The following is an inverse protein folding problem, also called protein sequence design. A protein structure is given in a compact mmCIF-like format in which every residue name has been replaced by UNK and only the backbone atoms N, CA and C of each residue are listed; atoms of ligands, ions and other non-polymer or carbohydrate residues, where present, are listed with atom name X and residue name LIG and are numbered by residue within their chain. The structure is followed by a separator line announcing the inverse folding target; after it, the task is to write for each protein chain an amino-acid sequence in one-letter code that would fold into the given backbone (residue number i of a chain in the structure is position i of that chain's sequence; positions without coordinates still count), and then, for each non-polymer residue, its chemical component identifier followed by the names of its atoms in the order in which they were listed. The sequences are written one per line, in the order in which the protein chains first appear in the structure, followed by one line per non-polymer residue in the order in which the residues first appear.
data_IF_386607470659
#
_entry.id   IF_386607470659
#
_cell.length_a   1.000
_cell.length_b   1.000
_cell.length_c   1.000
_cell.angle_alpha   90.00
_cell.angle_beta   90.00
_cell.angle_gamma   90.00
#
_symmetry.space_group_name_H-M   'P 1'
#
loop_
_entity.id
_entity.type
_entity.pdbx_description
1 polymer ?
#
# COMPACT_ATOMS: atom_id res chain seq x y z
N UNK A 1 18.54 47.67 21.22
CA UNK A 1 18.26 46.73 20.14
C UNK A 1 18.87 45.38 20.04
N UNK A 2 18.31 44.34 20.48
CA UNK A 2 19.20 43.13 20.40
C UNK A 2 19.23 42.89 18.94
N UNK A 3 20.45 42.42 18.78
CA UNK A 3 20.64 41.42 17.10
C UNK A 3 20.29 40.18 17.27
N UNK A 4 19.18 39.86 16.89
CA UNK A 4 18.80 38.23 16.31
C UNK A 4 19.95 37.91 15.99
N UNK A 5 20.58 36.71 17.08
CA UNK A 5 21.41 35.36 16.13
C UNK A 5 20.81 34.70 14.92
N UNK A 6 21.23 35.13 13.74
CA UNK A 6 21.16 34.02 12.76
C UNK A 6 21.40 32.93 13.34
N UNK A 7 20.61 31.87 12.97
CA UNK A 7 20.96 30.27 13.41
C UNK A 7 21.30 30.11 11.83
N UNK A 8 22.35 29.48 11.60
CA UNK A 8 23.06 29.09 10.57
C UNK A 8 21.90 28.08 10.10
N UNK A 9 21.83 28.32 8.24
CA UNK A 9 20.90 27.60 7.58
C UNK A 9 20.99 25.97 8.63
N UNK A 10 19.59 25.97 8.82
CA UNK A 10 19.22 24.33 9.02
C UNK A 10 20.31 23.41 8.35
N UNK A 11 21.03 22.67 8.72
CA UNK A 11 21.73 21.07 8.49
C UNK A 11 20.67 20.36 7.42
N UNK A 12 19.32 20.66 8.01
CA UNK A 12 18.21 19.48 7.23
C UNK A 12 17.96 20.09 5.89
N UNK A 13 18.06 21.51 5.46
CA UNK A 13 17.70 21.91 4.35
C UNK A 13 18.82 21.63 3.08
N UNK A 14 20.31 21.49 3.84
CA UNK A 14 21.03 20.73 3.15
C UNK A 14 21.24 19.57 2.58
N UNK A 15 20.77 18.94 4.11
CA UNK A 15 20.70 17.15 3.85
C UNK A 15 19.55 17.04 2.85
N UNK A 16 18.48 17.59 2.57
CA UNK A 16 17.03 17.18 1.94
C UNK A 16 18.11 17.67 0.13
N UNK A 17 18.22 18.95 0.16
CA UNK A 17 19.41 19.41 -1.29
C UNK A 17 19.92 18.16 -1.67
N UNK A 18 20.90 18.08 -0.96
CA UNK A 18 21.52 16.23 -1.55
C UNK A 18 20.88 14.96 -1.75
N UNK A 19 19.73 14.82 -1.22
CA UNK A 19 19.30 13.82 -1.34
C UNK A 19 18.41 13.80 -2.38
N UNK A 20 18.52 14.56 -3.48
CA UNK A 20 17.28 14.65 -4.23
C UNK A 20 18.19 14.22 -5.38
N UNK A 21 19.65 13.64 -5.38
CA UNK A 21 19.87 13.24 -6.51
C UNK A 21 20.14 13.87 -8.05
N UNK A 22 20.67 15.15 -7.94
CA UNK A 22 20.91 16.42 -8.43
C UNK A 22 22.09 16.96 -9.37
N UNK A 23 21.79 17.00 -10.66
CA UNK A 23 23.01 17.16 -11.38
C UNK A 23 24.02 18.79 -11.28
N UNK A 24 24.95 18.47 -11.02
CA UNK A 24 26.04 19.99 -10.27
C UNK A 24 25.51 21.02 -10.81
N UNK A 25 24.63 21.25 -11.87
CA UNK A 25 24.08 22.72 -12.77
C UNK A 25 22.74 22.94 -11.84
N UNK A 26 21.99 21.43 -11.50
CA UNK A 26 20.84 22.08 -11.03
C UNK A 26 20.83 22.14 -9.77
N UNK A 27 22.04 21.43 -9.15
CA UNK A 27 21.76 22.10 -7.64
C UNK A 27 22.78 23.09 -7.34
N UNK A 28 23.09 24.26 -8.46
CA UNK A 28 23.95 25.26 -8.42
C UNK A 28 22.58 26.30 -8.70
N UNK A 29 22.17 26.17 -9.39
CA UNK A 29 20.40 26.77 -9.52
C UNK A 29 19.62 26.63 -8.43
N UNK A 30 19.71 25.85 -7.89
CA UNK A 30 18.60 25.24 -6.40
C UNK A 30 19.52 26.24 -5.26
N UNK A 31 20.57 26.02 -4.94
CA UNK A 31 21.38 26.62 -4.03
C UNK A 31 20.54 28.24 -3.45
N UNK A 32 20.66 28.73 -4.30
CA UNK A 32 20.62 29.99 -3.46
C UNK A 32 19.12 30.41 -3.56
N UNK A 33 17.73 30.02 -4.16
CA UNK A 33 16.94 29.78 -3.58
C UNK A 33 16.29 29.00 -2.54
N UNK A 34 16.52 27.87 -1.79
CA UNK A 34 17.20 26.81 -1.18
C UNK A 34 17.69 27.59 0.26
N UNK A 35 18.57 28.49 -0.04
CA UNK A 35 19.23 29.83 1.41
C UNK A 35 18.09 30.63 1.44
N UNK A 36 17.13 30.87 0.59
CA UNK A 36 16.57 31.93 0.79
C UNK A 36 15.31 31.54 1.15
N UNK A 37 14.60 30.32 1.22
CA UNK A 37 13.36 29.74 1.24
C UNK A 37 14.08 29.34 2.94
N UNK A 38 15.22 28.97 3.48
CA UNK A 38 16.02 28.86 4.78
C UNK A 38 16.00 30.06 5.95
N UNK A 39 16.63 30.96 5.06
CA UNK A 39 16.35 32.13 5.59
C UNK A 39 14.91 33.08 6.22
N UNK A 40 13.83 32.33 5.34
CA UNK A 40 12.51 33.09 5.32
C UNK A 40 12.30 32.70 6.66
N UNK A 41 11.81 33.03 8.04
CA UNK A 41 11.96 33.17 9.11
C UNK A 41 10.33 32.28 8.38
N UNK A 42 9.63 31.00 9.24
CA UNK A 42 8.52 30.58 9.23
C UNK A 42 7.80 31.74 9.99
N UNK A 43 6.58 32.36 9.35
CA UNK A 43 5.76 33.00 9.98
C UNK A 43 5.07 32.30 11.12
N UNK A 44 4.82 32.97 12.23
CA UNK A 44 4.91 32.32 13.70
C UNK A 44 3.32 32.37 13.86
N UNK A 45 2.77 30.69 13.58
CA UNK A 45 1.82 30.73 13.73
C UNK A 45 0.85 30.15 14.77
N UNK A 46 0.21 31.82 14.83
CA UNK A 46 -0.86 31.66 15.56
C UNK A 46 -2.40 30.63 15.25
N UNK A 47 -2.32 29.97 15.96
CA UNK A 47 -3.80 29.28 15.42
C UNK A 47 -5.06 30.36 14.55
N UNK A 48 -5.29 31.47 14.77
CA UNK A 48 -5.99 31.97 14.24
C UNK A 48 -5.58 32.78 12.69
N UNK A 49 -3.84 33.13 13.10
CA UNK A 49 -3.02 33.16 11.07
C UNK A 49 -3.43 32.04 9.99
N UNK A 50 -3.60 31.13 10.62
CA UNK A 50 -3.23 29.57 10.02
C UNK A 50 -4.81 29.73 9.24
N UNK A 51 -5.75 29.90 10.22
CA UNK A 51 -7.24 29.71 9.98
C UNK A 51 -7.69 30.51 8.92
N UNK A 52 -7.24 31.66 9.18
CA UNK A 52 -7.27 33.10 7.90
C UNK A 52 -6.59 32.92 6.68
N UNK A 53 -5.84 32.38 7.26
CA UNK A 53 -4.44 31.97 5.47
C UNK A 53 -5.66 30.70 5.02
N UNK A 54 -6.22 29.95 5.54
CA UNK A 54 -6.68 28.88 4.71
C UNK A 54 -8.13 29.65 4.25
N UNK A 55 -9.06 30.17 4.91
CA UNK A 55 -9.72 30.70 4.55
C UNK A 55 -10.07 31.26 3.25
N UNK A 56 -8.74 32.21 3.35
CA UNK A 56 -8.23 33.30 2.24
C UNK A 56 -7.39 32.30 0.91
N UNK A 57 -7.26 31.25 0.97
CA UNK A 57 -6.59 30.41 0.34
C UNK A 57 -7.65 29.47 -0.46
N UNK A 58 -8.26 29.29 0.23
CA UNK A 58 -9.67 28.10 0.13
C UNK A 58 -10.46 28.05 -1.43
N UNK A 59 -10.85 29.69 -1.72
CA UNK A 59 -10.83 29.64 -2.98
C UNK A 59 -10.17 29.84 -4.69
N UNK A 60 -8.67 29.76 -4.10
CA UNK A 60 -7.61 29.43 -5.25
C UNK A 60 -7.51 28.23 -5.12
N UNK A 61 -7.41 27.37 -3.89
CA UNK A 61 -6.97 25.81 -4.13
C UNK A 61 -7.36 24.63 -4.71
N UNK A 62 -8.88 24.84 -4.37
CA UNK A 62 -10.04 24.27 -5.09
C UNK A 62 -10.72 24.47 -6.12
N UNK A 63 -10.41 25.79 -6.73
CA UNK A 63 -10.80 25.69 -8.11
C UNK A 63 -10.44 24.22 -8.95
N UNK A 64 -11.50 23.69 -9.17
CA UNK A 64 -11.33 22.68 -9.63
C UNK A 64 -10.25 22.56 -10.92
N UNK A 65 -9.10 22.18 -10.62
CA UNK A 65 -8.26 21.79 -11.98
C UNK A 65 -8.95 21.08 -13.29
N UNK A 66 -8.91 21.65 -14.65
CA UNK A 66 -9.21 21.33 -15.46
C UNK A 66 -8.21 19.36 -15.85
N UNK A 67 -7.35 20.08 -15.46
CA UNK A 67 -6.53 18.63 -15.27
C UNK A 67 -6.89 17.25 -14.67
N UNK A 68 -7.44 17.71 -13.37
CA UNK A 68 -8.17 16.66 -12.10
C UNK A 68 -9.68 16.35 -12.71
N UNK A 69 -9.89 17.23 -13.56
CA UNK A 69 -11.39 16.77 -13.87
C UNK A 69 -10.85 15.73 -15.04
N UNK A 70 -10.17 16.31 -15.82
CA UNK A 70 -9.67 15.40 -17.28
C UNK A 70 -9.25 14.06 -16.96
N UNK A 71 -8.20 13.78 -15.79
CA UNK A 71 -8.22 12.29 -15.06
C UNK A 71 -9.27 12.00 -14.83
N UNK A 72 -10.15 12.83 -14.02
CA UNK A 72 -11.45 11.94 -13.21
C UNK A 72 -12.28 11.86 -14.49
N UNK A 73 -12.58 12.29 -15.49
CA UNK A 73 -13.64 12.08 -16.27
C UNK A 73 -12.83 10.58 -17.00
N UNK A 74 -11.83 10.60 -17.45
CA UNK A 74 -11.09 9.50 -17.97
C UNK A 74 -11.18 7.98 -17.04
N UNK A 75 -10.60 8.33 -15.82
CA UNK A 75 -11.25 7.05 -15.15
C UNK A 75 -12.26 6.67 -15.02
N UNK A 76 -13.42 7.63 -14.67
CA UNK A 76 -14.62 7.35 -15.26
C UNK A 76 -15.01 7.03 -16.27
N UNK A 77 -14.61 6.53 -17.35
CA UNK A 77 -14.97 6.16 -19.03
C UNK A 77 -14.06 4.66 -18.68
N UNK A 78 -13.32 4.40 -17.61
CA UNK A 78 -12.38 3.33 -17.43
C UNK A 78 -13.14 2.47 -16.36
N UNK A 79 -14.08 1.46 -16.67
CA UNK A 79 -15.33 0.53 -15.79
C UNK A 79 -13.85 0.26 -14.67
N UNK A 80 -14.49 0.52 -13.49
CA UNK A 80 -13.92 0.51 -12.18
C UNK A 80 -13.45 -1.08 -11.94
N UNK A 81 -13.49 -1.59 -12.21
CA UNK A 81 -12.86 -3.09 -12.08
C UNK A 81 -11.47 -2.72 -13.07
N UNK A 82 -11.39 -2.23 -13.86
CA UNK A 82 -10.41 -2.31 -15.36
C UNK A 82 -9.12 -1.49 -14.24
N UNK A 83 -9.91 -0.62 -13.96
CA UNK A 83 -8.53 0.51 -12.94
C UNK A 83 -8.25 -0.25 -11.84
N UNK A 84 -9.09 -1.23 -11.20
CA UNK A 84 -8.31 -2.12 -10.15
C UNK A 84 -7.52 -3.09 -10.38
N UNK A 85 -8.08 -3.73 -11.70
CA UNK A 85 -7.00 -4.57 -11.84
C UNK A 85 -5.69 -3.83 -12.51
N UNK A 86 -5.41 -2.86 -12.97
CA UNK A 86 -4.16 -1.86 -13.40
C UNK A 86 -3.64 -1.73 -11.71
N UNK A 87 -4.32 -0.74 -10.89
CA UNK A 87 -3.56 -0.46 -9.90
C UNK A 87 -3.05 -1.48 -9.43
N UNK A 88 -3.45 -2.92 -9.37
CA UNK A 88 -3.04 -3.73 -8.31
C UNK A 88 -2.00 -4.70 -9.50
N UNK A 89 -2.12 -4.57 -10.35
CA UNK A 89 -0.90 -4.30 -11.54
C UNK A 89 0.54 -4.43 -10.86
N UNK A 90 0.09 -2.98 -11.02
CA UNK A 90 1.37 -1.72 -10.22
C UNK A 90 2.08 -2.27 -8.94
N UNK A 91 0.38 -2.49 -8.06
CA UNK A 91 1.10 -2.89 -6.57
C UNK A 91 1.81 -4.29 -6.88
N UNK A 92 1.67 -4.88 -7.53
CA UNK A 92 2.78 -6.81 -7.44
C UNK A 92 3.86 -5.94 -7.58
N UNK A 93 4.16 -5.07 -8.23
CA UNK A 93 6.27 -4.51 -8.01
C UNK A 93 6.46 -4.78 -6.59
N UNK A 94 5.03 -3.62 -5.75
CA UNK A 94 5.78 -3.41 -4.36
C UNK A 94 5.75 -4.13 -2.95
N UNK A 95 5.04 -5.46 -3.54
CA UNK A 95 5.05 -6.54 -2.65
C UNK A 95 6.19 -7.32 -2.73
N UNK A 96 6.95 -7.21 -0.87
CA UNK A 96 8.01 -7.77 -1.11
C UNK A 96 7.48 -9.25 -1.59
N UNK A 97 9.21 -9.59 -1.90
CA UNK A 97 9.41 -11.35 -2.62
C UNK A 97 9.35 -12.33 -1.86
N UNK A 98 9.33 -11.90 -0.47
CA UNK A 98 9.25 -12.77 0.91
C UNK A 98 8.03 -13.39 0.93
N UNK A 99 7.25 -12.23 0.71
CA UNK A 99 5.67 -12.86 0.90
C UNK A 99 5.42 -13.76 0.16
N UNK A 100 5.79 -13.97 -1.19
CA UNK A 100 5.23 -14.95 -1.79
C UNK A 100 5.85 -16.48 -1.66
N UNK A 101 7.16 -16.29 -1.35
CA UNK A 101 7.98 -17.27 -0.63
C UNK A 101 7.07 -18.24 0.43
N UNK A 102 7.55 -17.10 1.35
CA UNK A 102 6.49 -17.27 3.10
C UNK A 102 4.97 -18.46 2.55
N UNK A 103 4.04 -17.21 1.74
CA UNK A 103 3.40 -17.75 1.77
C UNK A 103 3.10 -19.57 0.83
N UNK A 104 3.66 -19.66 -0.85
CA UNK A 104 4.18 -20.73 -0.99
C UNK A 104 4.93 -21.78 -0.46
N UNK A 105 5.57 -21.55 0.97
CA UNK A 105 6.29 -22.84 2.00
C UNK A 105 5.55 -23.09 2.97
N UNK A 106 4.48 -21.56 3.15
CA UNK A 106 3.19 -22.33 3.91
C UNK A 106 2.29 -23.46 3.56
N UNK A 107 2.02 -22.83 2.13
CA UNK A 107 0.86 -24.11 1.98
C UNK A 107 1.75 -25.15 1.28
N UNK A 108 3.02 -25.79 0.97
CA UNK A 108 3.80 -26.05 0.79
C UNK A 108 3.83 -27.21 2.40
N UNK A 109 3.99 -26.97 3.08
CA UNK A 109 4.00 -27.44 4.09
C UNK A 109 2.89 -28.32 4.93
N UNK A 110 1.61 -27.16 4.41
CA UNK A 110 0.09 -27.96 4.81
C UNK A 110 0.05 -28.83 3.68
N UNK A 111 0.60 -28.90 2.55
CA UNK A 111 0.08 -30.03 1.60
C UNK A 111 1.09 -31.83 2.05
N UNK A 112 2.34 -31.44 2.13
CA UNK A 112 3.27 -32.36 3.03
C UNK A 112 2.82 -33.04 3.71
N UNK A 113 2.42 -32.65 5.12
CA UNK A 113 1.41 -32.82 6.35
C UNK A 113 0.56 -33.64 5.88
N UNK A 114 -0.63 -33.24 5.30
CA UNK A 114 -1.52 -33.70 4.75
C UNK A 114 -1.39 -35.20 3.76
N UNK A 115 0.02 -35.47 2.88
CA UNK A 115 0.24 -36.23 2.70
C UNK A 115 0.78 -37.47 3.26
N UNK A 116 1.12 -36.87 4.60
CA UNK A 116 2.20 -37.73 5.47
C UNK A 116 1.83 -39.09 6.06
N UNK A 117 0.08 -38.82 5.75
CA UNK A 117 -0.37 -39.80 6.44
C UNK A 117 -0.90 -39.95 8.37
N UNK A 118 -0.49 -39.07 8.70
CA UNK A 118 -0.48 -38.87 10.02
C UNK A 118 -2.41 -38.78 10.49
N UNK A 119 -2.66 -39.63 10.79
CA UNK A 119 -4.18 -39.68 10.64
C UNK A 119 -4.54 -38.47 11.95
N UNK A 120 -3.90 -37.94 12.72
CA UNK A 120 -4.89 -37.77 14.02
C UNK A 120 -5.13 -36.20 14.21
N UNK A 121 -4.80 -35.09 13.07
CA UNK A 121 -5.61 -33.91 12.85
C UNK A 121 -5.42 -32.68 11.80
N UNK A 122 -5.76 -33.80 10.58
CA UNK A 122 -5.19 -32.76 9.45
C UNK A 122 -6.38 -31.88 9.23
N UNK A 123 -7.59 -32.65 9.71
CA UNK A 123 -8.69 -31.23 9.70
C UNK A 123 -8.24 -29.84 10.38
N UNK A 124 -7.90 -30.28 11.71
CA UNK A 124 -7.47 -29.63 12.47
C UNK A 124 -6.39 -28.08 12.05
N UNK A 125 -5.29 -28.49 10.92
CA UNK A 125 -4.12 -28.09 10.34
C UNK A 125 -4.82 -27.49 9.46
N UNK A 126 -5.06 -27.80 9.05
CA UNK A 126 -6.25 -27.30 7.61
C UNK A 126 -6.63 -26.29 7.85
N UNK A 127 -7.82 -26.06 9.13
CA UNK A 127 -8.92 -25.00 9.70
C UNK A 127 -7.60 -23.74 10.50
N UNK A 128 -6.37 -24.14 11.01
CA UNK A 128 -5.50 -23.50 11.58
C UNK A 128 -4.77 -22.80 10.17
N UNK A 129 -4.33 -23.08 9.06
CA UNK A 129 -3.81 -22.48 8.07
C UNK A 129 -4.44 -21.57 7.47
N UNK A 130 -5.90 -21.82 6.94
CA UNK A 130 -6.82 -20.65 6.61
C UNK A 130 -6.80 -19.22 7.17
N UNK A 131 -7.15 -19.06 8.45
CA UNK A 131 -7.30 -18.17 9.17
C UNK A 131 -5.53 -17.60 9.41
N UNK A 132 -4.67 -17.97 9.50
CA UNK A 132 -3.19 -17.37 9.87
C UNK A 132 -2.41 -17.06 8.65
N UNK A 133 -2.89 -17.74 6.83
CA UNK A 133 -2.63 -16.97 5.62
C UNK A 133 -3.69 -15.26 5.68
N UNK A 134 -4.64 -15.66 5.86
CA UNK A 134 -6.19 -14.73 5.89
C UNK A 134 -4.95 -13.18 6.51
N UNK A 135 -5.00 -13.43 8.07
CA UNK A 135 -4.15 -13.02 8.85
C UNK A 135 -2.76 -11.89 8.32
N UNK A 136 -1.64 -13.23 7.85
CA UNK A 136 -0.67 -12.36 7.58
C UNK A 136 -1.57 -11.79 6.16
N UNK A 137 -1.63 -12.18 5.45
CA UNK A 137 -2.61 -11.11 4.21
C UNK A 137 -3.45 -9.53 4.76
N UNK A 138 -3.98 -9.93 5.67
CA UNK A 138 -4.43 -8.38 6.17
C UNK A 138 -3.24 -7.61 6.87
N UNK A 139 -2.25 -8.16 7.38
CA UNK A 139 -1.24 -7.50 8.29
C UNK A 139 -0.29 -6.94 7.06
N UNK A 140 -0.32 -7.84 5.55
CA UNK A 140 0.83 -6.81 4.74
C UNK A 140 -0.53 -5.90 3.89
N UNK A 141 -2.04 -5.69 3.77
CA UNK A 141 -2.52 -5.18 3.41
C UNK A 141 -2.74 -3.35 4.01
N UNK A 142 -2.27 -3.97 5.44
CA UNK A 142 -2.52 -2.84 6.59
C UNK A 142 -1.74 -2.52 7.03
N UNK A 143 -0.04 -2.99 6.03
CA UNK A 143 1.39 -2.04 6.88
C UNK A 143 1.67 -0.96 6.11
N UNK A 144 0.67 -0.29 5.61
CA UNK A 144 0.94 1.07 4.64
C UNK A 144 0.47 2.13 6.04
N UNK A 145 -0.72 1.58 6.59
CA UNK A 145 -1.24 3.06 7.49
C UNK A 145 -0.62 2.78 8.83
N UNK A 146 0.32 2.35 9.22
CA UNK A 146 1.49 2.21 10.11
C UNK A 146 2.52 3.70 9.85
N UNK A 147 3.09 3.78 8.89
CA UNK A 147 4.26 4.24 8.49
C UNK A 147 3.92 6.12 7.74
N UNK A 148 3.16 6.43 8.66
CA UNK A 148 2.56 8.02 7.99
C UNK A 148 2.40 8.11 6.90
N UNK A 149 2.43 7.55 6.15
CA UNK A 149 2.72 7.76 4.70
C UNK A 149 1.21 8.15 3.74
N UNK A 150 -0.02 7.56 4.75
CA UNK A 150 -1.24 8.98 5.07
C UNK A 150 -1.18 10.11 4.35
N UNK A 151 -0.27 10.61 4.97
CA UNK A 151 -0.38 11.81 4.48
C UNK A 151 -0.03 12.61 3.28
N UNK A 152 0.71 12.07 2.74
CA UNK A 152 1.18 11.97 1.25
C UNK A 152 0.15 11.01 0.10
N UNK A 153 -0.49 10.07 0.35
CA UNK A 153 -1.30 9.21 0.00
C UNK A 153 -2.85 9.81 -0.47
N UNK A 154 -2.93 11.07 0.74
CA UNK A 154 -4.30 11.89 0.68
C UNK A 154 -4.00 12.87 -0.69
N UNK A 155 -2.31 13.12 -1.00
CA UNK A 155 -2.65 14.66 -2.15
C UNK A 155 -2.60 13.41 -3.14
N UNK A 156 -2.33 12.34 -3.80
CA UNK A 156 -2.40 11.62 -4.74
C UNK A 156 -4.13 10.85 -5.40
N UNK A 157 -4.05 10.57 -6.27
CA UNK A 157 -5.26 10.62 -7.23
C UNK A 157 -5.76 9.06 -7.15
N UNK A 158 -5.12 7.93 -6.65
CA UNK A 158 -5.63 7.04 -5.94
C UNK A 158 -5.83 6.94 -4.16
N UNK A 159 -7.47 6.57 -3.95
CA UNK A 159 -7.63 7.12 -2.84
C UNK A 159 -7.05 5.72 -1.96
N UNK A 160 -6.74 6.07 -1.02
CA UNK A 160 -6.29 4.88 0.64
C UNK A 160 -6.90 3.73 0.09
N UNK A 161 -8.30 3.93 0.24
CA UNK A 161 -9.24 2.93 0.55
C UNK A 161 -9.49 1.93 -1.29
N UNK A 162 -8.84 2.52 -2.47
CA UNK A 162 -8.85 1.59 -3.64
C UNK A 162 -7.39 1.15 -3.76
N UNK A 163 -6.62 1.54 -3.29
CA UNK A 163 -4.71 1.15 -2.93
C UNK A 163 -4.98 -0.37 -1.88
N UNK A 164 -5.72 -0.31 -1.31
CA UNK A 164 -5.68 -1.34 -0.33
C UNK A 164 -6.79 -2.22 -0.57
N UNK A 165 -7.44 -1.87 -1.50
CA UNK A 165 -8.83 -3.31 -2.26
C UNK A 165 -8.07 -3.62 -3.18
N UNK A 166 -7.21 -3.03 -3.98
CA UNK A 166 -6.13 -3.27 -5.13
C UNK A 166 -5.14 -4.83 -4.51
N UNK A 167 -4.75 -4.61 -2.94
CA UNK A 167 -3.54 -5.05 -2.80
C UNK A 167 -4.37 -6.24 -1.87
N UNK A 168 -5.70 -6.11 -1.55
CA UNK A 168 -6.12 -7.19 -1.05
C UNK A 168 -7.15 -8.20 -2.38
N UNK A 169 -6.97 -7.55 -3.60
CA UNK A 169 -7.55 -8.47 -4.27
C UNK A 169 -6.49 -9.28 -4.92
N UNK A 170 -5.24 -8.54 -4.75
CA UNK A 170 -3.40 -9.57 -5.41
C UNK A 170 -3.87 -10.80 -4.49
N UNK A 171 -3.54 -10.33 -2.78
CA UNK A 171 -3.57 -11.49 -1.77
C UNK A 171 -4.29 -12.39 -2.16
N UNK A 172 -5.53 -12.42 -1.98
CA UNK A 172 -6.58 -13.07 -2.30
C UNK A 172 -6.45 -13.47 -3.58
N UNK A 173 -6.37 -13.19 -4.55
CA UNK A 173 -6.24 -14.17 -5.78
C UNK A 173 -5.15 -14.78 -5.95
N UNK A 174 -3.88 -14.62 -5.29
CA UNK A 174 -2.58 -15.19 -5.32
C UNK A 174 -2.92 -17.00 -3.91
N UNK A 175 -3.93 -16.68 -3.22
CA UNK A 175 -4.26 -17.14 -2.00
C UNK A 175 -5.23 -18.22 -2.41
N UNK A 176 -6.16 -17.68 -3.40
CA UNK A 176 -7.09 -18.55 -4.75
C UNK A 176 -6.14 -19.94 -5.57
N UNK A 177 -5.53 -18.78 -6.23
CA UNK A 177 -4.29 -19.93 -6.56
C UNK A 177 -3.46 -20.80 -6.06
N UNK A 178 -2.94 -20.45 -5.02
CA UNK A 178 -2.69 -21.21 -4.52
C UNK A 178 -3.56 -22.59 -4.04
N UNK A 179 -4.27 -22.05 -3.46
CA UNK A 179 -6.00 -23.62 -2.86
C UNK A 179 -6.26 -24.26 -4.03
N UNK A 180 -6.58 -23.49 -5.33
CA UNK A 180 -6.54 -24.33 -5.98
C UNK A 180 -5.45 -25.14 -6.77
N UNK A 181 -4.16 -24.85 -7.09
CA UNK A 181 -2.98 -25.60 -7.34
C UNK A 181 -2.78 -27.01 -5.80
N UNK A 182 -2.98 -26.70 -5.19
CA UNK A 182 -3.24 -27.58 -3.93
C UNK A 182 -4.29 -28.61 -3.67
N UNK A 183 -5.75 -28.41 -4.24
CA UNK A 183 -6.94 -28.90 -4.25
C UNK A 183 -6.49 -29.95 -5.68
N UNK A 184 -5.77 -29.85 -6.56
CA UNK A 184 -5.52 -30.23 -7.90
C UNK A 184 -4.65 -30.93 -7.67
N UNK A 185 -3.49 -30.85 -7.18
CA UNK A 185 -2.77 -31.91 -6.71
C UNK A 185 -3.37 -33.19 -5.27
N UNK A 186 -3.87 -32.83 -4.67
CA UNK A 186 -4.75 -33.91 -3.56
C UNK A 186 -5.96 -34.57 -4.50
N UNK A 187 -6.63 -34.01 -5.23
CA UNK A 187 -7.67 -34.58 -6.58
C UNK A 187 -7.01 -35.65 -6.94
N UNK A 188 -5.43 -35.31 -7.60
CA UNK A 188 -4.73 -36.33 -8.32
C UNK A 188 -4.20 -37.48 -7.39
N UNK A 189 -4.56 -37.64 -6.04
CA UNK A 189 -4.09 -38.58 -5.37
C UNK A 189 -5.24 -38.90 -4.79
N UNK A 190 -6.06 -38.95 -4.21
CA UNK A 190 -7.30 -38.82 -3.61
C UNK A 190 -8.44 -38.34 -4.18
N UNK A 191 -9.51 -39.32 -4.30
CA UNK A 191 -10.80 -38.75 -4.77
C UNK A 191 -11.28 -38.17 -3.84
N UNK A 192 -10.99 -37.15 -3.22
CA UNK A 192 -11.53 -36.02 -3.16
C UNK A 192 -12.07 -34.87 -3.83
N UNK A 193 -13.55 -34.55 -3.31
CA UNK A 193 -14.35 -33.38 -4.21
C UNK A 193 -13.50 -32.05 -4.17
N UNK A 194 -12.57 -31.43 -5.10
CA UNK A 194 -12.01 -30.35 -5.18
C UNK A 194 -13.29 -29.01 -4.74
N UNK A 195 -14.19 -29.39 -4.95
CA UNK A 195 -15.19 -28.24 -4.50
C UNK A 195 -15.26 -28.28 -2.90
N UNK A 196 -15.47 -29.14 -2.11
CA UNK A 196 -15.45 -29.34 -0.95
C UNK A 196 -14.14 -28.57 0.01
N UNK A 197 -13.12 -28.79 -0.98
CA UNK A 197 -11.97 -28.26 -0.19
C UNK A 197 -11.70 -26.55 -0.35
N UNK A 198 -12.15 -26.44 -1.82
CA UNK A 198 -12.05 -24.76 -1.97
C UNK A 198 -13.21 -24.41 -0.69
N UNK A 199 -14.79 -24.78 -0.72
CA UNK A 199 -15.62 -24.32 0.39
C UNK A 199 -14.77 -24.30 1.70
N UNK A 200 -13.81 -25.18 2.05
CA UNK A 200 -13.23 -25.25 3.32
C UNK A 200 -12.87 -23.59 3.63
N UNK A 201 -11.60 -23.83 2.51
CA UNK A 201 -10.81 -22.83 2.25
C UNK A 201 -11.25 -21.07 1.75
N UNK A 202 -12.77 -21.18 1.37
CA UNK A 202 -13.14 -19.98 1.22
C UNK A 202 -14.69 -19.91 2.16
N UNK A 203 -14.23 -20.58 3.67
CA UNK A 203 -15.46 -20.23 4.49
C UNK A 203 -14.96 -19.14 5.72
N UNK A 204 -13.69 -18.85 5.68
CA UNK A 204 -13.11 -17.75 7.01
C UNK A 204 -13.77 -16.71 6.03
N UNK A 205 -13.68 -16.57 4.37
CA UNK A 205 -14.13 -14.96 3.75
C UNK A 205 -15.35 -15.04 3.59
N UNK A 206 -16.10 -16.10 3.51
CA UNK A 206 -17.59 -15.55 3.90
C UNK A 206 -18.10 -15.36 5.17
N UNK A 207 -17.74 -15.41 5.77
CA UNK A 207 -17.55 -15.46 7.15
C UNK A 207 -17.88 -13.95 7.96
N UNK A 208 -17.15 -12.84 6.90
CA UNK A 208 -16.76 -11.85 7.41
C UNK A 208 -17.42 -10.95 6.56
#
# INVERSE_FOLDING_TARGET
MPVASWEKPSEHTLRALSELDLDEREYAELLPTALLVAQAKPPVSSDGTLQQTVTRLAPYVFSSSPVRQAIQAQLARRGALGELLELARAQISMLHPLFWVLSAGIAAAGAVALSSGVPSNQGLLLQALGPLLAYLGALLAFRGMGLRVLECEMACPPSLMQITLARLVIVLGYDLGLGIGMAGIVSAHERVSLVLVLMHWLMPLLLV
#
